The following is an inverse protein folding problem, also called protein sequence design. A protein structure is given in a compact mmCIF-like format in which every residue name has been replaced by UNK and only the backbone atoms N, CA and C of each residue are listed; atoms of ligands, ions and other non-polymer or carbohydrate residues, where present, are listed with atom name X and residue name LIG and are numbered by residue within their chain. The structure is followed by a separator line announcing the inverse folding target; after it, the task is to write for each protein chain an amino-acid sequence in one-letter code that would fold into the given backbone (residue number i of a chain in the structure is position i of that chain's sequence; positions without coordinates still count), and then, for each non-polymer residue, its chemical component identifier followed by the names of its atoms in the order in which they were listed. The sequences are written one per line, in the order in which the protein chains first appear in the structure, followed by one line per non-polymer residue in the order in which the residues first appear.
data_IF_642230000451
#
_entry.id   IF_642230000451
#
_cell.length_a   1.000
_cell.length_b   1.000
_cell.length_c   1.000
_cell.angle_alpha   90.00
_cell.angle_beta   90.00
_cell.angle_gamma   90.00
#
_symmetry.space_group_name_H-M   'P 1'
#
loop_
_entity.id
_entity.type
_entity.pdbx_description
1 polymer ?
#
# COMPACT_ATOMS: atom_id res chain seq x y z
N UNK A 1 -1.66 19.70 7.03
CA UNK A 1 -2.33 19.81 5.35
C UNK A 1 -2.84 18.32 5.35
N UNK A 2 -3.48 18.02 4.39
CA UNK A 2 -3.66 16.40 4.72
C UNK A 2 -4.43 16.49 2.80
N UNK A 3 -4.30 15.49 2.23
CA UNK A 3 -4.46 15.25 1.20
C UNK A 3 -6.20 15.12 0.72
N UNK A 4 -6.68 15.38 -0.35
CA UNK A 4 -7.92 15.49 -0.08
C UNK A 4 -8.51 14.48 -0.65
N UNK A 5 -7.79 13.56 -1.24
CA UNK A 5 -8.39 12.09 -1.78
C UNK A 5 -7.68 10.70 -0.82
N UNK A 6 -7.30 11.19 0.05
CA UNK A 6 -6.87 10.22 0.78
C UNK A 6 -7.56 9.04 1.01
N UNK A 7 -8.99 8.98 0.33
CA UNK A 7 -9.50 7.62 0.52
C UNK A 7 -9.26 6.28 -0.69
N UNK A 8 -8.97 8.03 -1.73
CA UNK A 8 -8.11 6.81 -3.67
C UNK A 8 -6.82 6.40 -2.94
N UNK A 9 -6.16 7.54 -2.33
CA UNK A 9 -4.42 7.17 -2.16
C UNK A 9 -4.56 5.97 -1.25
N UNK A 10 -5.34 5.65 -0.66
CA UNK A 10 -5.22 4.77 0.69
C UNK A 10 -5.68 3.14 -0.17
N UNK A 11 -6.86 3.05 -0.66
CA UNK A 11 -7.09 2.34 -1.62
C UNK A 11 -6.97 1.76 -2.88
N UNK A 12 -6.03 2.24 -3.08
CA UNK A 12 -5.30 2.35 -4.86
C UNK A 12 -6.15 2.43 -5.94
N UNK A 13 -7.65 2.92 -5.18
CA UNK A 13 -8.44 3.22 -6.07
C UNK A 13 -8.85 4.34 -7.15
N UNK A 14 -9.16 4.21 -8.13
CA UNK A 14 -10.19 5.78 -8.93
C UNK A 14 -11.70 5.52 -9.02
N UNK A 15 -11.63 6.17 -8.16
CA UNK A 15 -13.45 6.72 -8.02
C UNK A 15 -14.00 7.63 -9.18
N UNK A 16 -15.20 6.44 -9.54
CA UNK A 16 -16.12 7.04 -10.79
C UNK A 16 -17.29 7.42 -9.97
N UNK A 17 -16.99 8.96 -9.64
CA UNK A 17 -18.52 9.49 -9.44
C UNK A 17 -18.01 10.97 -9.79
N UNK A 18 -19.55 11.65 -9.69
CA UNK A 18 -19.48 12.65 -10.28
C UNK A 18 -19.18 13.86 -9.73
N UNK A 19 -18.46 13.94 -8.09
CA UNK A 19 -18.24 14.90 -7.66
C UNK A 19 -16.88 14.71 -7.27
N UNK A 20 -16.10 13.06 -7.87
CA UNK A 20 -14.59 12.56 -7.77
C UNK A 20 -13.76 13.64 -8.09
N UNK A 21 -12.78 13.74 -8.03
CA UNK A 21 -11.05 14.05 -8.85
C UNK A 21 -10.94 13.79 -10.10
N UNK A 22 -10.47 14.39 -11.86
CA UNK A 22 -10.37 13.90 -12.40
C UNK A 22 -10.05 12.43 -12.72
N UNK A 23 -10.05 11.38 -13.48
CA UNK A 23 -9.84 9.81 -13.43
C UNK A 23 -7.80 10.04 -13.60
N UNK A 24 -7.56 11.60 -14.42
CA UNK A 24 -6.10 11.43 -14.25
C UNK A 24 -5.50 11.94 -13.52
N UNK A 25 -5.66 12.48 -12.76
CA UNK A 25 -5.37 13.47 -11.38
C UNK A 25 -5.45 12.11 -10.17
N UNK A 26 -6.47 11.56 -10.02
CA UNK A 26 -6.33 10.32 -8.89
C UNK A 26 -5.38 9.18 -9.65
N UNK A 27 -5.17 9.05 -10.61
CA UNK A 27 -4.22 8.48 -10.95
C UNK A 27 -2.64 7.96 -10.49
N UNK A 28 -2.39 9.43 -11.40
CA UNK A 28 -1.00 9.47 -11.43
C UNK A 28 -0.82 9.90 -9.87
N UNK A 29 -1.93 10.38 -8.34
CA UNK A 29 -1.60 10.69 -7.68
C UNK A 29 -1.34 9.23 -6.71
N UNK A 30 -2.28 8.35 -6.85
CA UNK A 30 -2.18 6.72 -6.57
C UNK A 30 -0.77 6.22 -6.61
N UNK A 31 -0.40 6.31 -7.55
CA UNK A 31 0.88 5.79 -8.03
C UNK A 31 1.92 6.75 -7.47
N UNK A 32 2.44 7.85 -7.53
CA UNK A 32 3.27 8.34 -6.52
C UNK A 32 3.14 8.02 -4.77
N UNK A 33 1.56 8.28 -4.45
CA UNK A 33 1.60 7.45 -3.11
C UNK A 33 1.88 6.43 -2.86
N UNK A 34 1.94 5.75 -3.55
CA UNK A 34 2.11 4.06 -3.62
C UNK A 34 3.69 4.08 -3.52
N UNK A 35 4.42 4.68 -4.10
CA UNK A 35 5.80 4.84 -4.23
C UNK A 35 6.54 5.69 -2.70
N UNK A 36 5.50 6.23 -2.24
CA UNK A 36 5.60 7.10 -1.11
C UNK A 36 5.62 5.92 0.20
N UNK A 37 4.51 5.17 0.12
CA UNK A 37 4.38 4.05 0.83
C UNK A 37 6.02 2.98 1.31
N UNK A 38 6.01 2.57 -0.18
CA UNK A 38 7.16 1.78 -0.52
C UNK A 38 8.84 2.08 0.03
N UNK A 39 9.19 3.48 0.21
CA UNK A 39 10.01 4.31 0.36
C UNK A 39 9.58 4.23 2.01
N UNK A 40 8.67 4.53 2.32
CA UNK A 40 8.56 4.65 3.69
C UNK A 40 8.64 3.57 4.61
N UNK A 41 7.99 2.51 4.04
CA UNK A 41 8.05 1.24 4.69
C UNK A 41 9.29 0.64 4.41
N UNK A 42 10.50 0.67 3.83
CA UNK A 42 11.46 0.05 3.79
C UNK A 42 12.94 0.87 4.42
N UNK A 43 12.30 2.14 4.61
CA UNK A 43 13.15 2.60 5.17
C UNK A 43 12.91 2.68 6.73
N UNK A 44 11.39 2.48 7.65
CA UNK A 44 10.96 2.04 8.79
C UNK A 44 12.14 0.42 9.01
N UNK A 45 12.04 -0.26 8.09
CA UNK A 45 12.33 -1.65 8.47
C UNK A 45 13.75 -1.28 8.55
N UNK A 46 14.95 -0.68 7.66
CA UNK A 46 15.94 -0.63 8.09
C UNK A 46 16.65 -0.15 9.34
N UNK A 47 15.42 1.02 9.69
CA UNK A 47 15.40 1.27 10.80
C UNK A 47 15.26 0.24 12.29
N UNK A 48 14.33 -0.49 12.11
CA UNK A 48 14.07 -1.36 13.23
C UNK A 48 15.05 -2.72 13.28
N UNK A 49 15.34 -3.28 11.72
CA UNK A 49 15.96 -4.42 11.97
C UNK A 49 17.95 -4.20 11.73
N UNK A 50 18.45 -3.05 11.37
CA UNK A 50 20.01 -2.93 10.98
C UNK A 50 20.37 -3.52 9.93
N UNK A 51 19.52 -3.53 8.91
CA UNK A 51 19.87 -4.47 7.82
C UNK A 51 19.94 -3.19 6.63
N UNK A 52 20.67 -3.62 5.46
CA UNK A 52 20.93 -2.99 4.12
C UNK A 52 20.57 -3.58 2.53
N UNK A 53 21.00 -4.48 2.48
CA UNK A 53 20.17 -5.09 1.22
C UNK A 53 19.29 -6.39 1.34
N UNK A 54 18.37 -6.44 0.93
CA UNK A 54 17.88 -5.65 -0.64
C UNK A 54 17.78 -4.66 -0.07
N UNK A 55 16.82 -3.83 0.82
CA UNK A 55 15.77 -3.00 1.09
C UNK A 55 16.75 -1.67 0.60
N UNK A 56 17.87 -1.31 0.98
CA UNK A 56 17.97 -0.13 0.51
C UNK A 56 18.59 -0.10 -0.67
N UNK A 57 18.82 -0.78 -1.79
CA UNK A 57 18.45 -0.99 -3.08
C UNK A 57 17.35 -0.58 -3.88
N UNK A 58 16.33 -1.08 -3.15
CA UNK A 58 15.13 -0.77 -3.07
C UNK A 58 14.28 0.69 -3.30
N UNK A 59 14.67 0.62 -1.94
CA UNK A 59 14.48 2.16 -1.46
C UNK A 59 14.86 2.85 -2.56
N UNK A 60 15.97 3.38 -2.76
CA UNK A 60 16.72 3.84 -3.65
C UNK A 60 15.94 3.89 -4.89
N UNK A 61 15.52 3.03 -5.56
CA UNK A 61 14.68 2.58 -6.69
C UNK A 61 13.35 3.44 -6.55
N UNK A 62 13.01 3.66 -4.92
CA UNK A 62 11.56 4.08 -4.92
C UNK A 62 11.67 6.04 -4.87
N UNK A 63 12.32 5.99 -4.64
CA UNK A 63 12.98 7.52 -4.95
C UNK A 63 13.47 8.09 -6.07
N UNK A 64 13.32 7.29 -6.55
CA UNK A 64 13.79 7.48 -8.35
C UNK A 64 12.28 7.28 -8.64
N UNK A 65 11.56 6.85 -8.33
CA UNK A 65 10.18 6.09 -9.00
C UNK A 65 9.27 7.39 -8.39
N UNK A 66 9.22 8.12 -6.84
CA UNK A 66 7.91 9.25 -6.74
C UNK A 66 9.08 10.36 -7.72
N UNK A 67 10.37 10.03 -7.42
CA UNK A 67 10.56 11.51 -8.28
C UNK A 67 9.93 11.48 -10.23
N UNK A 68 10.21 10.50 -10.44
CA UNK A 68 9.97 10.42 -12.07
C UNK A 68 8.49 10.64 -12.12
N UNK A 69 7.68 10.23 -11.18
CA UNK A 69 6.30 10.25 -11.55
C UNK A 69 6.12 11.68 -10.69
N UNK A 70 6.23 12.25 -9.81
CA UNK A 70 6.40 13.59 -9.65
C UNK A 70 6.22 14.37 -10.55
N UNK A 71 7.27 14.37 -11.38
CA UNK A 71 7.76 15.12 -12.58
C UNK A 71 6.70 15.21 -13.65
N UNK A 72 6.16 13.88 -13.79
CA UNK A 72 4.80 13.55 -14.37
C UNK A 72 3.89 14.47 -14.13
N UNK A 73 3.26 13.86 -13.36
CA UNK A 73 2.26 15.10 -12.36
C UNK A 73 2.48 16.18 -12.97
N UNK A 74 3.65 16.91 -12.61
CA UNK A 74 3.47 18.35 -12.92
C UNK A 74 3.50 18.95 -14.31
N UNK A 75 4.20 17.85 -15.19
CA UNK A 75 3.73 17.54 -16.44
C UNK A 75 2.60 17.76 -17.32
N UNK A 76 1.19 16.82 -16.90
CA UNK A 76 -0.28 17.26 -16.40
C UNK A 76 -0.81 18.34 -15.73
N UNK A 77 -0.08 19.27 -15.07
CA UNK A 77 -0.40 19.85 -14.35
C UNK A 77 -1.49 19.67 -13.01
N UNK A 78 -0.86 18.30 -12.32
CA UNK A 78 -1.28 17.84 -11.25
C UNK A 78 -0.54 18.07 -10.33
N UNK A 79 -0.86 18.51 -8.71
CA UNK A 79 -0.13 18.41 -8.10
C UNK A 79 -0.38 17.40 -7.18
N UNK A 80 1.20 16.82 -6.73
CA UNK A 80 1.49 15.72 -6.50
C UNK A 80 0.74 15.47 -4.78
N UNK A 81 0.79 14.27 -4.67
CA UNK A 81 0.35 14.35 -3.16
C UNK A 81 1.02 14.16 -2.11
N UNK A 82 0.63 15.02 -0.85
CA UNK A 82 1.56 14.85 0.23
C UNK A 82 2.37 13.14 0.98
N UNK A 83 3.24 13.10 1.23
CA UNK A 83 3.54 12.43 2.16
C UNK A 83 3.40 12.37 3.47
N UNK A 84 2.46 12.04 3.70
CA UNK A 84 1.43 11.57 4.83
C UNK A 84 2.41 11.13 5.92
N UNK A 85 2.80 10.06 5.36
CA UNK A 85 3.32 8.19 6.07
C UNK A 85 4.77 8.55 6.57
N UNK A 86 5.60 9.19 6.62
CA UNK A 86 6.83 10.22 7.82
C UNK A 86 6.48 9.08 8.82
N UNK A 87 7.12 8.10 9.49
CA UNK A 87 6.91 8.10 10.93
C UNK A 87 5.69 7.12 11.34
N UNK A 88 5.06 7.19 10.51
CA UNK A 88 3.89 6.40 10.96
C UNK A 88 3.75 5.06 10.46
N UNK A 89 4.48 4.68 9.84
CA UNK A 89 4.96 2.97 9.60
C UNK A 89 5.38 2.23 10.62
N UNK A 90 4.34 1.34 11.01
CA UNK A 90 5.15 0.19 12.23
C UNK A 90 6.51 -0.80 11.19
N UNK A 91 7.15 -0.52 11.82
CA UNK A 91 8.15 -2.10 11.08
C UNK A 91 7.58 -3.34 11.62
N UNK A 92 7.52 -4.25 11.08
CA UNK A 92 7.64 -5.58 10.87
C UNK A 92 8.37 -6.79 12.56
N UNK A 93 8.02 -7.23 12.94
CA UNK A 93 8.79 -7.72 14.04
C UNK A 93 10.04 -8.73 14.10
N UNK A 94 9.55 -9.35 13.00
CA UNK A 94 10.78 -9.57 12.22
C UNK A 94 11.23 -9.69 10.79
N UNK A 95 12.87 -9.76 10.37
CA UNK A 95 13.43 -9.66 9.25
C UNK A 95 13.17 -10.16 8.40
N UNK A 96 12.84 -12.03 8.62
CA UNK A 96 11.70 -12.78 7.76
C UNK A 96 10.16 -12.16 7.35
N UNK A 97 9.48 -11.72 8.23
CA UNK A 97 8.20 -10.72 8.40
C UNK A 97 8.19 -9.83 7.50
N UNK A 98 9.54 -8.97 6.90
CA UNK A 98 10.16 -7.68 6.57
C UNK A 98 10.06 -8.38 4.95
N UNK A 99 10.66 -9.62 4.55
CA UNK A 99 11.14 -9.90 3.45
C UNK A 99 9.41 -10.26 2.78
N UNK A 100 8.90 -10.89 3.42
CA UNK A 100 7.45 -11.40 3.01
C UNK A 100 6.74 -10.69 2.54
N UNK A 101 6.52 -9.61 3.67
CA UNK A 101 5.62 -7.83 3.07
C UNK A 101 6.61 -7.48 2.23
N UNK A 102 7.62 -7.45 1.47
CA UNK A 102 8.47 -6.95 0.98
C UNK A 102 8.21 -7.84 -0.92
N UNK A 103 7.78 -8.84 -1.07
CA UNK A 103 7.11 -9.65 -0.95
C UNK A 103 6.04 -9.38 -1.50
N UNK A 104 4.66 -9.33 -1.02
CA UNK A 104 3.30 -8.58 -1.04
C UNK A 104 3.28 -7.97 -1.85
N UNK A 105 4.02 -6.22 -1.11
CA UNK A 105 4.33 -5.01 -1.71
C UNK A 105 4.74 -5.00 -3.23
N UNK A 106 5.60 -5.55 -3.40
CA UNK A 106 5.97 -5.92 -5.18
C UNK A 106 5.11 -6.05 -5.83
N UNK A 107 4.17 -7.39 -5.45
CA UNK A 107 2.90 -7.85 -6.17
C UNK A 107 1.92 -7.17 -6.21
N UNK A 108 1.44 -6.31 -5.26
CA UNK A 108 0.41 -5.62 -4.92
C UNK A 108 0.74 -4.13 -6.13
N UNK A 109 1.74 -3.55 -6.16
CA UNK A 109 2.34 -3.02 -7.20
C UNK A 109 2.38 -3.00 -8.32
N UNK A 110 2.76 -4.03 -8.82
CA UNK A 110 2.12 -5.04 -10.15
C UNK A 110 1.03 -4.74 -10.46
N UNK A 111 -0.30 -5.49 -9.63
CA UNK A 111 -1.20 -5.32 -9.87
C UNK A 111 -1.75 -3.71 -10.06
N UNK A 112 -1.36 -2.62 -8.98
CA UNK A 112 -1.94 -1.67 -9.31
C UNK A 112 -2.00 -1.13 -10.65
N UNK A 113 -0.24 -1.00 -11.16
CA UNK A 113 0.33 -0.50 -12.25
C UNK A 113 -0.98 -1.26 -13.34
N UNK A 114 -1.24 -2.30 -13.46
CA UNK A 114 -1.69 -3.18 -14.33
C UNK A 114 -3.57 -2.10 -14.14
N UNK A 115 -3.82 -2.16 -13.34
CA UNK A 115 -5.27 -1.56 -12.86
C UNK A 115 -5.25 -0.05 -13.56
N UNK A 116 -4.30 0.61 -13.28
CA UNK A 116 -3.69 2.30 -13.41
C UNK A 116 -3.91 2.26 -15.01
N UNK A 117 -3.21 1.29 -15.75
CA UNK A 117 -3.00 1.31 -17.10
C UNK A 117 -4.20 1.64 -17.87
N UNK A 118 -5.11 1.05 -17.37
CA UNK A 118 -6.78 0.71 -17.85
C UNK A 118 -7.36 2.01 -17.59
N UNK A 119 -7.08 2.87 -16.82
CA UNK A 119 -7.37 4.11 -17.09
C UNK A 119 -6.73 5.81 -17.92
N UNK A 120 -5.64 5.37 -18.28
CA UNK A 120 -4.88 6.02 -19.24
C UNK A 120 -4.14 5.71 -20.18
N UNK A 121 -5.04 5.09 -20.92
CA UNK A 121 -4.83 3.99 -22.07
C UNK A 121 -4.64 5.92 -23.17
N UNK A 122 -4.80 6.80 -23.08
CA UNK A 122 -4.80 7.60 -24.11
C UNK A 122 -3.91 8.49 -23.67
N UNK A 123 -2.83 8.71 -22.93
CA UNK A 123 -1.74 9.12 -22.19
C UNK A 123 -0.24 8.56 -22.36
N UNK A 124 0.16 7.88 -23.94
CA UNK A 124 0.89 7.19 -24.00
C UNK A 124 2.60 7.86 -23.06
N UNK A 125 2.84 8.96 -22.83
CA UNK A 125 3.86 9.14 -22.08
C UNK A 125 4.15 8.42 -20.56
N UNK A 126 2.55 8.37 -20.09
CA UNK A 126 2.28 7.88 -18.31
C UNK A 126 2.47 6.27 -18.86
N UNK A 127 1.90 5.77 -19.87
CA UNK A 127 2.09 4.17 -20.05
C UNK A 127 3.17 4.02 -20.44
N UNK A 128 4.41 4.43 -20.79
CA UNK A 128 5.31 4.23 -20.63
C UNK A 128 6.04 4.30 -19.45
N UNK A 129 5.77 5.43 -18.33
CA UNK A 129 6.19 5.26 -17.25
C UNK A 129 6.10 4.06 -16.86
N UNK A 130 4.79 4.08 -16.38
CA UNK A 130 4.35 2.74 -15.49
C UNK A 130 4.63 1.53 -15.95
N UNK A 131 4.61 1.46 -17.19
CA UNK A 131 5.43 -0.05 -18.21
C UNK A 131 6.54 -0.27 -17.30
N UNK A 132 7.38 0.59 -16.97
CA UNK A 132 9.08 0.88 -16.50
C UNK A 132 8.75 0.75 -15.29
N UNK A 133 7.83 0.92 -14.49
CA UNK A 133 8.37 0.86 -12.75
C UNK A 133 7.57 -0.28 -12.31
N UNK A 134 6.20 -0.67 -13.00
CA UNK A 134 5.82 -2.25 -13.03
C UNK A 134 7.18 -3.09 -13.18
N UNK A 135 7.71 -3.08 -14.46
CA UNK A 135 8.92 -4.47 -14.89
C UNK A 135 10.26 -4.07 -14.15
N UNK A 136 9.99 -2.55 -13.24
CA UNK A 136 10.85 -2.73 -12.13
C UNK A 136 11.00 -3.52 -10.96
N UNK A 137 9.45 -3.38 -10.56
CA UNK A 137 9.05 -4.27 -9.64
C UNK A 137 9.02 -5.99 -9.84
N UNK A 138 8.66 -6.19 -10.98
CA UNK A 138 8.68 -7.35 -11.27
C UNK A 138 9.56 -8.40 -11.80
N UNK A 139 10.58 -7.41 -12.47
CA UNK A 139 11.81 -8.41 -12.80
C UNK A 139 13.29 -7.93 -11.43
N UNK A 140 13.18 -6.96 -10.64
CA UNK A 140 14.23 -6.92 -9.91
C UNK A 140 13.88 -6.75 -8.55
N UNK A 141 12.70 -5.84 -8.09
CA UNK A 141 12.37 -6.04 -6.66
C UNK A 141 11.96 -7.54 -6.58
N UNK A 142 10.60 -7.46 -6.92
CA UNK A 142 10.08 -9.05 -6.30
C UNK A 142 10.93 -10.04 -6.64
N UNK A 143 12.29 -10.48 -7.29
CA UNK A 143 12.77 -11.71 -7.21
C UNK A 143 13.89 -11.16 -5.84
N UNK A 144 14.26 -9.93 -5.87
CA UNK A 144 15.72 -9.89 -4.13
C UNK A 144 14.45 -9.72 -3.31
N UNK A 145 13.51 -9.78 -3.08
CA UNK A 145 12.72 -10.09 -1.59
C UNK A 145 12.57 -11.84 -1.70
N UNK A 146 11.82 -12.07 -2.95
CA UNK A 146 11.45 -13.70 -2.67
C UNK A 146 12.73 -14.54 -1.97
N UNK A 147 14.18 -14.14 -3.11
CA UNK A 147 15.33 -14.93 -2.70
C UNK A 147 15.35 -14.89 -0.86
N UNK A 148 15.22 -13.75 -0.30
CA UNK A 148 15.46 -13.83 1.18
C UNK A 148 14.35 -14.27 2.49
N UNK A 149 13.26 -14.83 1.03
CA UNK A 149 11.73 -15.23 2.06
C UNK A 149 12.42 -16.91 2.59
N UNK A 150 12.61 -17.14 3.35
CA UNK A 150 13.22 -18.98 4.25
C UNK A 150 11.70 -19.57 3.68
N UNK A 151 12.28 -20.48 3.08
CA UNK A 151 10.75 -21.75 3.22
C UNK A 151 10.12 -22.18 4.53
N UNK A 152 9.79 -21.11 4.87
CA UNK A 152 9.30 -21.35 6.29
C UNK A 152 7.79 -22.44 6.63
N UNK A 153 7.68 -23.33 5.23
CA UNK A 153 6.33 -23.71 4.91
C UNK A 153 5.14 -23.58 4.57
N UNK A 154 5.27 -22.29 4.49
CA UNK A 154 3.90 -20.92 3.96
C UNK A 154 4.54 -20.83 2.47
N UNK A 155 3.35 -21.13 1.47
CA UNK A 155 4.13 -21.02 0.09
C UNK A 155 3.57 -19.57 -0.23
N UNK A 156 4.70 -18.86 -1.20
CA UNK A 156 4.47 -17.46 -0.98
C UNK A 156 2.49 -17.51 -1.94
N UNK A 157 2.03 -18.43 -2.43
CA UNK A 157 0.45 -18.07 -3.28
C UNK A 157 -0.38 -18.38 -1.89
N UNK A 158 -0.13 -19.13 -1.09
CA UNK A 158 -0.93 -18.88 0.18
C UNK A 158 -0.82 -17.97 1.57
N UNK A 159 0.45 -17.39 1.54
CA UNK A 159 0.49 -15.81 1.83
C UNK A 159 0.03 -14.47 0.65
N UNK A 160 0.13 -14.58 -0.17
CA UNK A 160 -0.76 -13.94 -1.27
C UNK A 160 -2.83 -14.38 -0.78
N UNK A 161 -3.40 -15.37 -0.64
CA UNK A 161 -4.20 -15.59 -0.49
C UNK A 161 -4.50 -15.33 0.79
N UNK A 162 -4.14 -15.36 1.78
CA UNK A 162 -4.14 -14.35 3.38
C UNK A 162 -4.17 -13.33 3.27
N UNK A 163 -2.85 -12.73 2.58
CA UNK A 163 -2.88 -11.00 2.30
C UNK A 163 -4.06 -10.82 1.58
N UNK A 164 -4.50 -11.04 0.11
CA UNK A 164 -5.64 -10.65 -0.26
C UNK A 164 -7.06 -10.75 0.47
N UNK A 165 -7.00 -11.76 0.83
CA UNK A 165 -8.71 -11.57 2.03
C UNK A 165 -8.21 -10.97 2.84
N UNK A 166 -7.70 -10.72 3.84
CA UNK A 166 -7.67 -9.45 4.66
C UNK A 166 -7.65 -8.31 3.77
N UNK A 167 -6.90 -7.63 3.06
CA UNK A 167 -6.91 -6.40 1.72
C UNK A 167 -8.02 -6.21 1.83
N UNK A 168 -9.12 -7.34 1.18
CA UNK A 168 -10.40 -7.07 0.34
C UNK A 168 -11.09 -6.87 1.70
N UNK A 169 -11.16 -7.40 2.67
CA UNK A 169 -11.86 -7.30 4.23
C UNK A 169 -11.95 -5.98 4.69
N UNK A 170 -10.72 -5.73 4.48
CA UNK A 170 -10.07 -3.99 5.30
C UNK A 170 -10.64 -2.92 4.14
N UNK A 171 -10.64 -3.24 2.64
CA UNK A 171 -11.52 -2.63 1.81
C UNK A 171 -12.68 -1.98 2.07
N UNK A 172 -13.70 -3.44 2.43
CA UNK A 172 -15.19 -3.67 2.89
C UNK A 172 -15.49 -2.64 4.28
N UNK A 173 -14.61 -2.75 5.11
CA UNK A 173 -14.34 -1.95 6.31
C UNK A 173 -14.57 -0.46 6.50
N UNK A 174 -13.24 0.05 5.18
CA UNK A 174 -12.95 1.43 4.98
C UNK A 174 -14.81 1.91 3.77
N UNK A 175 -15.15 1.26 3.09
CA UNK A 175 -16.21 1.59 2.97
C UNK A 175 -17.31 1.78 3.24
N UNK A 176 -17.42 1.51 4.38
CA UNK A 176 -18.53 1.43 4.87
C UNK A 176 -19.42 0.22 5.01
N UNK A 177 -18.76 -0.49 4.04
CA UNK A 177 -20.11 -2.22 3.82
C UNK A 177 -20.02 -3.56 4.99
N UNK A 178 -20.06 -3.04 6.06
CA UNK A 178 -19.86 -3.77 7.28
C UNK A 178 -20.63 -3.95 8.29
N UNK A 179 -20.81 -5.38 8.65
CA UNK A 179 -21.46 -6.12 9.40
C UNK A 179 -20.50 -6.86 11.17
N UNK A 180 -20.61 -7.40 12.02
CA UNK A 180 -19.74 -8.22 13.27
C UNK A 180 -18.88 -9.14 12.50
N UNK A 181 -20.00 -9.79 11.50
CA UNK A 181 -19.30 -11.04 10.94
C UNK A 181 -17.98 -10.69 10.35
N UNK A 182 -18.16 -9.93 9.29
CA UNK A 182 -16.30 -9.62 8.20
C UNK A 182 -15.75 -8.95 8.87
N UNK A 183 -15.70 -8.19 10.05
CA UNK A 183 -15.11 -7.80 11.40
C UNK A 183 -14.59 -9.19 12.42
N UNK A 184 -15.28 -9.89 12.33
CA UNK A 184 -14.10 -11.39 13.15
C UNK A 184 -13.88 -11.90 12.34
N UNK A 185 -14.20 -11.98 11.00
CA UNK A 185 -13.51 -12.88 9.93
C UNK A 185 -12.08 -12.11 9.97
N UNK A 186 -11.68 -10.85 9.88
CA UNK A 186 -10.47 -9.94 9.54
C UNK A 186 -9.53 -10.46 11.21
N UNK A 187 -10.17 -10.30 12.18
CA UNK A 187 -9.92 -10.70 13.43
C UNK A 187 -8.98 -11.82 13.39
N UNK A 188 -10.17 -13.17 12.86
CA UNK A 188 -9.40 -14.31 12.90
C UNK A 188 -8.31 -14.46 12.01
N UNK A 189 -8.62 -14.19 10.65
CA UNK A 189 -7.63 -14.54 9.62
C UNK A 189 -6.43 -13.56 9.89
N UNK A 190 -6.07 -12.35 10.44
CA UNK A 190 -5.08 -11.32 10.75
C UNK A 190 -4.22 -12.50 11.71
N UNK A 191 -2.96 -12.69 11.39
CA UNK A 191 -1.85 -13.38 11.77
C UNK A 191 -1.07 -12.20 13.13
N UNK A 192 -0.55 -11.75 13.82
CA UNK A 192 0.21 -10.97 14.27
C UNK A 192 1.81 -10.44 13.48
N UNK A 193 2.01 -11.38 12.45
CA UNK A 193 2.86 -11.00 11.24
C UNK A 193 2.06 -10.05 10.42
N UNK A 194 1.11 -10.34 9.83
CA UNK A 194 0.09 -9.36 8.97
C UNK A 194 -0.31 -8.02 9.97
N UNK A 195 -0.73 -8.32 11.02
CA UNK A 195 -0.78 -6.96 11.69
C UNK A 195 0.45 -5.63 11.68
N UNK A 196 1.79 -6.14 11.66
CA UNK A 196 3.02 -5.69 11.43
C UNK A 196 2.61 -4.76 9.93
N UNK A 197 2.24 -5.43 8.72
CA UNK A 197 1.78 -5.05 7.76
C UNK A 197 0.99 -4.01 7.55
N UNK A 198 -0.18 -3.96 8.27
CA UNK A 198 -1.46 -3.47 8.28
C UNK A 198 -1.14 -2.31 9.24
N UNK A 199 -0.49 -2.06 9.78
CA UNK A 199 -0.47 -1.02 10.54
C UNK A 199 1.09 0.01 10.25
N UNK A 200 2.00 -0.53 8.90
CA UNK A 200 2.62 -0.19 7.98
C UNK A 200 2.44 0.57 6.82
N UNK A 201 0.67 0.97 6.66
CA UNK A 201 0.16 1.69 5.72
C UNK A 201 -0.30 1.06 4.49
N UNK A 202 -0.79 0.12 5.23
CA UNK A 202 -1.69 -0.66 3.81
C UNK A 202 -2.91 -0.22 4.49
N UNK A 203 -4.29 -0.48 3.26
CA UNK A 203 -5.87 -0.65 3.42
C UNK A 203 -5.44 -1.04 5.38
N UNK A 204 -5.32 -1.51 5.43
CA UNK A 204 -6.10 -2.34 6.85
C UNK A 204 -5.43 -1.53 8.24
N UNK A 205 -3.96 -0.54 8.10
CA UNK A 205 -4.06 0.44 8.68
C UNK A 205 -4.70 1.41 9.52
N UNK A 206 -5.48 2.02 8.01
CA UNK A 206 -6.78 2.94 8.77
C UNK A 206 -7.73 2.51 9.15
N UNK A 207 -8.48 1.02 8.57
CA UNK A 207 -9.38 0.14 9.31
C UNK A 207 -9.09 -0.07 10.14
N UNK A 208 -8.16 -0.12 11.17
CA UNK A 208 -8.07 -0.24 12.16
C UNK A 208 -7.71 0.74 13.34
N UNK A 209 -7.67 2.15 12.70
CA UNK A 209 -7.63 3.38 13.33
C UNK A 209 -9.05 3.63 13.86
N UNK A 210 -9.57 3.44 12.28
CA UNK A 210 -11.07 3.68 12.44
C UNK A 210 -11.98 2.75 13.06
N UNK A 211 -11.67 1.48 13.55
CA UNK A 211 -11.88 0.76 14.07
C UNK A 211 -11.90 0.78 15.73
N UNK A 212 -10.79 1.06 16.23
CA UNK A 212 -10.64 1.57 17.42
C UNK A 212 -11.12 2.59 17.49
N UNK A 213 -11.14 3.79 17.00
CA UNK A 213 -12.31 5.35 17.20
C UNK A 213 -13.77 5.01 17.15
N UNK A 214 -13.99 3.76 16.43
CA UNK A 214 -15.59 3.27 16.93
C UNK A 214 -15.86 2.37 17.91
N UNK A 215 -14.72 1.72 18.23
CA UNK A 215 -15.06 1.16 19.48
C UNK A 215 -15.16 1.88 20.65
N UNK A 216 -14.19 2.67 21.03
CA UNK A 216 -13.98 4.16 21.61
C UNK A 216 -15.10 4.93 21.66
N UNK A 217 -16.14 4.87 20.84
CA UNK A 217 -16.86 5.61 20.50
C UNK A 217 -18.08 4.76 21.40
N UNK A 218 -18.28 3.95 21.16
CA UNK A 218 -19.85 2.97 21.65
C UNK A 218 -19.22 2.74 23.18
N UNK A 219 -18.12 2.61 23.38
CA UNK A 219 -18.07 2.35 24.93
C UNK A 219 -18.23 3.69 25.48
N UNK A 220 -18.06 5.21 25.16
CA UNK A 220 -18.79 6.69 25.48
C UNK A 220 -19.90 6.32 25.45
N UNK A 221 -20.84 5.80 24.41
CA UNK A 221 -22.18 5.61 24.59
C UNK A 221 -23.05 4.95 25.29
N UNK A 222 -22.09 3.95 26.09
CA UNK A 222 -22.74 2.86 27.00
C UNK A 222 -22.57 3.67 28.43
N UNK A 223 -21.89 4.65 28.63
CA UNK A 223 -21.32 5.09 30.27
C UNK A 223 -22.06 6.64 30.57
N UNK A 224 -22.86 6.78 29.25
CA UNK A 224 -24.19 7.96 29.48
C UNK A 224 -25.61 7.38 29.33
#
# INVERSE_FOLDING_TARGET
MQNPDALGLVSKKVILDANSFPVLWQVLRIAIYDEYRAYEFYKAVMNAHGVSEPFSNIMQAEIRHYETLIKLAQKHEIEPPINDLEGSITPPNTLQEAYELGVAYEIENIQMYDYLISYVRDYPDIVDVFYRLQAASFNNHLPAFRSHVSNSGLNSQELMEKFNEVSQTAQKVIAGEVGPSELTKLLNNISFSLLGGLLAGGVGGLAINEILNNIKKEEKDEEE
#
